data_IF_235032882947
#
_entry.id   IF_235032882947
#
_cell.length_a   1.000
_cell.length_b   1.000
_cell.length_c   1.000
_cell.angle_alpha   90.00
_cell.angle_beta   90.00
_cell.angle_gamma   90.00
#
_symmetry.space_group_name_H-M   'P 1'
#
loop_
_entity.id
_entity.type
_entity.pdbx_description
1 polymer ?
#
# COMPACT_ATOMS: atom_id res chain seq x y z
N UNK A 1 -24.47 10.95 13.61
CA UNK A 1 -23.64 11.69 13.15
C UNK A 1 -22.99 10.77 11.76
N UNK A 2 -23.01 11.87 10.57
CA UNK A 2 -22.63 10.73 9.38
C UNK A 2 -20.65 10.34 9.45
N UNK A 3 -20.49 9.51 8.90
CA UNK A 3 -19.16 9.47 8.59
C UNK A 3 -18.40 10.11 7.29
N UNK A 4 -17.54 11.20 7.93
CA UNK A 4 -16.86 11.52 7.09
C UNK A 4 -15.29 11.28 6.89
N UNK A 5 -14.41 11.82 5.44
CA UNK A 5 -13.33 12.00 5.50
C UNK A 5 -12.10 12.86 6.52
N UNK A 6 -11.51 12.31 7.14
CA UNK A 6 -11.13 12.88 8.48
C UNK A 6 -9.26 13.64 7.64
N UNK A 7 -9.27 12.59 7.20
CA UNK A 7 -7.55 12.78 6.16
C UNK A 7 -7.30 11.81 5.10
N UNK A 8 -6.90 12.67 3.59
CA UNK A 8 -6.52 12.30 2.90
C UNK A 8 -5.02 12.02 2.68
N UNK A 9 -4.19 11.06 2.34
CA UNK A 9 -2.44 10.87 1.94
C UNK A 9 -2.71 9.99 0.96
N UNK A 10 -1.40 10.77 -0.08
CA UNK A 10 -0.45 9.85 -1.10
C UNK A 10 0.63 9.63 -0.59
N UNK A 11 1.46 8.85 -1.55
CA UNK A 11 2.85 8.38 -1.24
C UNK A 11 3.63 8.45 -2.38
N UNK A 12 3.93 9.07 -3.19
CA UNK A 12 4.29 9.25 -4.41
C UNK A 12 5.31 8.41 -5.04
N UNK A 13 6.42 8.27 -3.70
CA UNK A 13 7.09 7.20 -4.05
C UNK A 13 7.17 6.14 -2.92
N UNK A 14 6.75 4.59 -3.34
CA UNK A 14 6.62 3.70 -2.80
C UNK A 14 7.87 3.87 -1.40
N UNK A 15 7.20 3.17 -0.26
CA UNK A 15 8.08 3.38 0.84
C UNK A 15 8.23 4.38 1.67
N UNK A 16 8.48 5.26 1.00
CA UNK A 16 8.60 6.75 1.72
C UNK A 16 7.66 7.56 2.07
N UNK A 17 7.66 8.87 2.62
CA UNK A 17 6.61 9.08 3.42
C UNK A 17 5.65 9.72 2.96
N UNK A 18 4.57 9.67 3.40
CA UNK A 18 2.99 10.16 2.99
C UNK A 18 3.13 11.55 2.78
N UNK A 19 2.38 12.65 1.99
CA UNK A 19 2.39 13.89 2.22
C UNK A 19 0.06 13.56 2.23
N UNK A 20 0.18 14.95 3.41
CA UNK A 20 -1.38 15.03 3.66
C UNK A 20 -1.64 15.96 2.57
N UNK A 21 -2.78 15.59 1.83
CA UNK A 21 -3.17 16.60 0.98
C UNK A 21 -5.19 16.76 1.38
N UNK A 22 -5.17 18.19 0.83
CA UNK A 22 -6.93 18.51 1.44
C UNK A 22 -7.91 17.74 0.11
N UNK A 23 -7.59 17.85 -0.77
CA UNK A 23 -7.67 16.83 -2.09
C UNK A 23 -6.73 16.55 -3.06
N UNK A 24 -7.86 15.04 -3.70
CA UNK A 24 -6.80 14.47 -4.36
C UNK A 24 -7.87 13.72 -6.13
N UNK A 25 -7.64 13.87 -6.73
CA UNK A 25 -8.21 13.12 -7.69
C UNK A 25 -8.40 11.69 -8.07
N UNK A 26 -9.42 10.94 -8.49
CA UNK A 26 -9.28 9.51 -8.54
C UNK A 26 -9.29 9.26 -9.93
N UNK A 27 -7.45 8.24 -10.00
CA UNK A 27 -7.20 7.94 -11.01
C UNK A 27 -7.95 6.50 -11.19
N UNK A 28 -7.29 5.81 -12.42
CA UNK A 28 -7.02 4.18 -12.73
C UNK A 28 -6.71 3.48 -11.68
N UNK A 29 -5.72 4.05 -11.00
CA UNK A 29 -4.53 3.55 -9.87
C UNK A 29 -4.88 3.46 -8.61
N UNK A 30 -6.28 4.39 -8.43
CA UNK A 30 -6.03 5.39 -6.86
C UNK A 30 -5.62 6.76 -6.72
N UNK A 31 -5.73 7.02 -6.19
CA UNK A 31 -5.35 8.71 -5.84
C UNK A 31 -4.28 9.27 -6.81
N UNK A 32 -4.37 10.28 -7.79
CA UNK A 32 -3.45 10.53 -8.27
C UNK A 32 -2.14 10.69 -7.33
N UNK A 33 -1.30 10.37 -8.51
CA UNK A 33 0.43 10.05 -8.02
C UNK A 33 0.62 9.15 -6.85
N UNK A 34 -0.13 8.56 -6.45
CA UNK A 34 -0.06 7.97 -5.53
C UNK A 34 0.89 5.88 -5.60
N UNK A 35 1.69 6.28 -4.83
CA UNK A 35 2.98 5.11 -5.44
C UNK A 35 3.14 5.05 -6.50
N UNK A 36 3.17 6.45 -7.48
CA UNK A 36 3.49 6.58 -9.00
C UNK A 36 5.12 6.12 -9.28
N UNK A 37 5.78 6.32 -8.01
CA UNK A 37 6.85 5.97 -7.85
C UNK A 37 7.51 4.79 -7.61
N UNK A 38 8.78 4.27 -7.77
CA UNK A 38 9.20 2.89 -6.69
C UNK A 38 10.93 3.11 -7.17
N UNK A 39 11.14 2.18 -6.03
CA UNK A 39 12.89 2.41 -6.13
C UNK A 39 13.24 0.89 -6.29
N UNK A 40 13.90 0.27 -7.21
CA UNK A 40 14.59 -1.03 -7.51
C UNK A 40 16.16 -1.04 -7.09
N UNK A 41 17.10 -2.31 -7.21
CA UNK A 41 17.89 -2.60 -7.40
C UNK A 41 18.35 -2.59 -8.45
N UNK A 42 19.68 -2.86 -8.74
CA UNK A 42 19.92 -3.15 -9.87
C UNK A 42 19.90 -4.93 -10.45
N UNK A 43 19.03 -5.77 -9.58
CA UNK A 43 18.50 -7.26 -9.99
C UNK A 43 17.00 -6.66 -9.65
N UNK A 44 17.05 -5.46 -10.46
CA UNK A 44 15.01 -5.35 -10.45
C UNK A 44 14.25 -5.62 -9.54
N UNK A 45 14.59 -5.96 -8.60
CA UNK A 45 13.64 -6.12 -6.87
C UNK A 45 13.45 -4.43 -6.38
N UNK A 46 12.64 -4.60 -5.93
CA UNK A 46 11.86 -3.75 -5.51
C UNK A 46 12.60 -3.45 -3.65
N UNK A 47 12.62 -2.20 -3.15
CA UNK A 47 13.58 -1.68 -2.42
C UNK A 47 12.54 -0.87 -1.70
N UNK A 48 12.50 -1.89 -0.55
CA UNK A 48 11.00 -1.37 0.46
C UNK A 48 11.12 -0.60 2.01
N UNK A 49 10.15 0.06 2.63
CA UNK A 49 10.51 0.44 3.78
C UNK A 49 10.88 -0.53 4.98
N UNK A 50 10.36 -2.28 4.65
CA UNK A 50 10.57 -3.24 5.82
C UNK A 50 12.19 -3.52 5.83
N UNK A 51 13.03 -3.91 4.20
CA UNK A 51 14.31 -3.81 4.25
C UNK A 51 15.46 -2.56 4.57
N UNK A 52 14.94 -1.37 4.24
CA UNK A 52 15.37 0.16 4.65
C UNK A 52 14.55 1.13 5.26
N UNK A 53 14.48 1.04 6.23
CA UNK A 53 13.45 1.37 7.63
C UNK A 53 13.63 3.14 7.09
N UNK A 54 14.87 3.84 7.13
CA UNK A 54 15.39 4.96 6.60
C UNK A 54 14.66 6.06 5.40
N UNK A 55 14.45 5.02 4.47
CA UNK A 55 13.10 5.52 3.48
C UNK A 55 12.01 6.47 4.28
N UNK A 56 11.42 5.67 5.45
CA UNK A 56 10.17 6.51 6.49
C UNK A 56 11.09 8.25 6.83
N UNK A 57 12.52 8.12 6.29
CA UNK A 57 12.46 9.63 6.29
C UNK A 57 12.42 10.57 5.07
N UNK A 58 12.55 9.91 3.91
CA UNK A 58 12.81 10.58 2.57
C UNK A 58 11.07 10.83 2.12
N UNK A 59 11.39 12.52 2.19
CA UNK A 59 9.88 13.37 2.00
C UNK A 59 9.61 13.89 0.91
N UNK A 60 8.98 13.70 0.04
CA UNK A 60 8.82 13.95 -1.00
C UNK A 60 7.38 15.18 -0.72
N UNK A 61 7.42 15.77 -2.19
CA UNK A 61 6.72 17.00 -2.41
C UNK A 61 6.56 16.97 -3.77
N UNK A 62 4.86 17.53 -4.18
CA UNK A 62 4.58 17.14 -5.20
C UNK A 62 4.41 19.28 -5.43
N UNK A 63 4.96 19.62 -6.58
CA UNK A 63 5.16 20.84 -7.26
C UNK A 63 4.01 21.08 -8.86
N UNK A 64 2.99 21.33 -8.91
CA UNK A 64 2.33 21.68 -10.34
C UNK A 64 2.82 22.75 -10.98
N UNK A 65 2.72 22.83 -12.42
CA UNK A 65 2.93 24.32 -13.08
C UNK A 65 1.52 25.48 -13.14
N UNK A 66 0.84 24.56 -12.69
CA UNK A 66 -0.85 25.05 -13.37
C UNK A 66 -1.60 25.16 -12.18
N UNK A 67 -0.97 24.87 -10.35
CA UNK A 67 -1.92 25.22 -9.65
C UNK A 67 -1.49 26.07 -8.44
N UNK A 68 -2.16 27.08 -8.28
CA UNK A 68 -2.22 28.14 -6.52
C UNK A 68 -1.87 27.18 -5.46
N UNK A 69 -2.53 26.46 -5.65
CA UNK A 69 -2.64 25.52 -4.23
C UNK A 69 -1.89 24.56 -4.02
N UNK A 70 -1.05 24.02 -3.30
CA UNK A 70 -0.35 23.60 -2.65
C UNK A 70 -0.57 22.01 -2.37
N UNK A 71 -1.74 22.19 -2.02
CA UNK A 71 -2.84 20.62 -1.38
C UNK A 71 -3.39 20.07 -1.68
N UNK A 72 -3.81 20.18 -3.03
CA UNK A 72 -4.62 19.65 -3.90
C UNK A 72 -3.90 19.13 -5.26
N UNK A 73 -4.63 17.40 -5.72
CA UNK A 73 -4.18 16.93 -6.76
C UNK A 73 -4.88 17.00 -7.72
N UNK A 74 -4.59 17.62 -8.86
CA UNK A 74 -5.79 17.37 -10.10
C UNK A 74 -5.61 16.12 -10.67
N UNK A 75 -6.74 15.88 -11.63
CA UNK A 75 -6.93 14.85 -12.34
C UNK A 75 -5.66 14.79 -13.40
N UNK A 76 -5.01 13.72 -13.79
CA UNK A 76 -3.99 13.71 -15.07
C UNK A 76 -3.16 14.90 -14.22
N UNK A 77 -2.33 14.47 -13.07
CA UNK A 77 -1.68 15.31 -12.35
C UNK A 77 -0.46 16.00 -12.82
N UNK A 78 -0.13 14.35 -13.34
CA UNK A 78 1.57 13.82 -13.83
C UNK A 78 1.55 14.51 -15.41
N UNK A 79 0.16 14.47 -16.20
CA UNK A 79 0.73 15.13 -17.42
C UNK A 79 0.20 16.83 -17.84
N UNK A 80 -0.08 17.36 -16.81
CA UNK A 80 -0.16 18.74 -16.30
C UNK A 80 1.20 19.29 -16.00
N UNK A 81 2.33 18.69 -15.89
CA UNK A 81 3.51 19.18 -15.72
C UNK A 81 3.94 20.32 -14.21
N UNK A 82 5.20 19.65 -14.05
CA UNK A 82 5.25 19.93 -12.74
C UNK A 82 6.68 18.87 -12.53
N UNK A 83 6.60 18.92 -10.87
CA UNK A 83 8.01 18.34 -10.47
C UNK A 83 7.79 17.86 -8.96
N UNK A 84 8.40 16.47 -8.85
CA UNK A 84 8.49 15.90 -7.27
C UNK A 84 9.70 16.45 -7.37
N UNK A 85 10.13 17.08 -6.10
CA UNK A 85 10.97 17.23 -5.00
C UNK A 85 11.17 16.86 -3.79
N UNK A 86 12.09 15.90 -3.34
CA UNK A 86 12.98 14.80 -2.72
C UNK A 86 13.30 15.40 -1.88
N UNK A 87 13.61 15.29 -0.68
CA UNK A 87 14.32 15.61 0.64
C UNK A 87 14.37 14.47 1.67
N UNK A 88 15.87 14.63 1.91
CA UNK A 88 16.36 13.55 3.16
C UNK A 88 16.87 14.12 4.18
N UNK A 89 16.99 13.25 5.72
CA UNK A 89 17.85 13.69 6.00
C UNK A 89 19.43 13.76 6.26
N UNK A 90 20.73 14.22 5.91
CA UNK A 90 22.32 13.89 5.15
C UNK A 90 22.16 14.32 4.26
N UNK A 91 21.23 14.55 3.24
CA UNK A 91 21.23 15.23 2.01
C UNK A 91 21.21 16.49 1.52
N UNK A 92 22.25 16.91 1.17
CA UNK A 92 22.75 18.96 1.03
C UNK A 92 21.65 19.16 -0.20
N UNK A 93 21.43 18.56 -0.91
CA UNK A 93 20.22 19.02 -1.97
C UNK A 93 19.44 18.35 -2.04
N UNK A 94 17.95 18.80 -1.95
CA UNK A 94 16.76 18.35 -2.64
C UNK A 94 16.97 17.64 -4.52
N UNK A 95 16.35 16.47 -4.70
CA UNK A 95 16.63 15.75 -6.01
C UNK A 95 15.51 16.47 -6.66
N UNK A 96 15.40 16.88 -7.37
CA UNK A 96 14.22 17.83 -8.25
C UNK A 96 13.69 16.84 -9.79
N UNK A 97 12.79 15.89 -9.79
CA UNK A 97 12.41 15.16 -10.96
C UNK A 97 11.35 15.94 -11.75
N UNK A 98 11.36 16.52 -12.92
CA UNK A 98 10.68 17.06 -13.60
C UNK A 98 9.26 16.04 -14.28
N UNK A 99 8.18 15.97 -14.02
CA UNK A 99 7.35 15.44 -14.59
C UNK A 99 7.65 15.22 -16.53
N UNK A 100 8.05 14.00 -17.27
CA UNK A 100 8.21 13.84 -18.32
C UNK A 100 6.84 13.03 -19.05
N UNK A 101 6.60 13.91 -19.81
CA UNK A 101 5.40 13.53 -20.72
C UNK A 101 6.38 12.34 -21.80
N UNK A 102 7.16 12.21 -21.91
CA UNK A 102 7.77 11.07 -22.91
C UNK A 102 8.02 9.59 -22.18
N UNK A 103 7.07 8.67 -23.22
CA UNK A 103 7.94 7.16 -22.61
C UNK A 103 8.57 6.69 -23.78
N UNK A 104 9.96 6.54 -23.56
CA UNK A 104 10.55 5.51 -24.31
C UNK A 104 10.92 4.18 -23.99
N UNK A 105 10.95 3.27 -24.98
CA UNK A 105 11.33 1.94 -24.44
C UNK A 105 12.42 1.81 -24.09
N UNK A 106 13.77 2.81 -24.13
CA UNK A 106 15.03 2.41 -23.85
C UNK A 106 15.19 2.96 -22.27
N UNK A 107 14.01 3.44 -21.64
CA UNK A 107 13.82 3.69 -20.40
C UNK A 107 13.24 2.78 -19.38
N UNK A 108 12.82 1.88 -20.43
CA UNK A 108 12.02 1.14 -19.42
C UNK A 108 12.83 -0.23 -18.60
N UNK A 109 12.49 -0.41 -17.65
CA UNK A 109 13.14 -1.24 -16.86
C UNK A 109 12.12 -1.86 -15.93
N UNK A 110 12.13 -3.51 -15.81
CA UNK A 110 11.00 -4.21 -14.89
C UNK A 110 11.69 -4.17 -13.70
N UNK A 111 10.69 -4.14 -12.60
CA UNK A 111 11.00 -4.16 -11.30
C UNK A 111 9.99 -5.33 -10.71
N UNK A 112 10.10 -6.39 -9.77
CA UNK A 112 9.98 -7.25 -9.00
C UNK A 112 8.87 -6.15 -7.85
N UNK A 113 7.82 -6.05 -8.37
CA UNK A 113 7.02 -5.84 -6.44
C UNK A 113 5.71 -6.90 -6.26
N UNK A 114 6.11 -8.04 -5.24
CA UNK A 114 5.48 -9.22 -4.84
C UNK A 114 5.68 -9.94 -5.87
N UNK A 115 4.71 -10.77 -5.85
CA UNK A 115 4.34 -11.52 -7.27
C UNK A 115 4.41 -10.72 -8.75
N UNK A 116 4.12 -9.88 -9.41
CA UNK A 116 3.87 -9.21 -9.83
C UNK A 116 5.33 -8.56 -10.32
N UNK A 117 5.88 -8.94 -11.72
CA UNK A 117 6.64 -8.25 -12.57
C UNK A 117 6.14 -7.32 -13.19
N UNK A 118 6.63 -5.71 -13.05
CA UNK A 118 5.95 -4.48 -13.74
C UNK A 118 7.24 -3.53 -14.23
N UNK A 119 6.55 -3.15 -15.68
CA UNK A 119 7.39 -1.93 -16.07
C UNK A 119 7.32 -0.52 -15.58
N UNK A 120 8.82 0.09 -15.31
CA UNK A 120 8.59 1.07 -14.80
C UNK A 120 9.68 1.86 -15.76
N UNK A 121 9.67 3.63 -16.03
CA UNK A 121 10.33 4.25 -16.90
C UNK A 121 11.51 4.52 -15.87
N UNK A 122 12.53 4.67 -16.19
CA UNK A 122 13.94 5.06 -15.02
C UNK A 122 13.64 6.96 -15.61
N UNK A 123 14.04 7.68 -13.91
CA UNK A 123 14.11 8.65 -13.84
C UNK A 123 15.59 9.07 -14.39
N UNK A 124 16.47 8.36 -14.55
CA UNK A 124 17.47 8.95 -14.86
C UNK A 124 19.19 8.78 -14.02
N UNK A 125 20.09 9.13 -14.38
CA UNK A 125 21.10 8.79 -13.40
C UNK A 125 21.05 9.70 -12.32
N UNK A 126 20.57 11.29 -12.20
CA UNK A 126 20.64 12.19 -11.15
C UNK A 126 19.67 11.43 -9.84
N UNK A 127 18.54 10.66 -10.12
CA UNK A 127 17.56 9.93 -9.30
C UNK A 127 18.29 9.06 -8.82
N UNK A 128 19.27 8.40 -9.72
CA UNK A 128 19.95 6.89 -9.33
C UNK A 128 20.98 7.44 -8.08
N UNK A 129 21.49 8.46 -8.19
CA UNK A 129 22.93 8.52 -7.67
C UNK A 129 21.99 9.12 -6.17
N UNK A 130 21.31 10.43 -6.41
CA UNK A 130 21.06 10.96 -5.12
C UNK A 130 20.13 10.06 -4.13
N UNK A 131 19.33 8.74 -4.66
CA UNK A 131 19.13 7.43 -3.91
C UNK A 131 19.58 6.30 -3.68
N UNK A 132 20.97 6.60 -4.35
CA UNK A 132 22.20 5.10 -3.98
C UNK A 132 23.13 5.85 -3.17
N UNK A 133 23.18 7.61 -2.82
CA UNK A 133 23.96 7.76 -1.69
C UNK A 133 23.13 7.94 -0.58
N UNK A 134 22.14 7.98 -0.74
CA UNK A 134 21.67 8.66 0.39
C UNK A 134 21.16 6.96 1.42
N UNK A 135 20.80 5.76 0.69
CA UNK A 135 20.55 4.22 1.15
C UNK A 135 22.17 3.57 1.29
N UNK A 136 23.19 4.01 0.44
CA UNK A 136 24.46 3.77 0.52
C UNK A 136 24.82 2.31 -0.13
N UNK A 137 23.72 1.99 -1.53
CA UNK A 137 23.31 0.99 -2.49
C UNK A 137 22.65 1.58 -3.73
N UNK A 138 23.08 0.48 -4.67
CA UNK A 138 23.13 0.93 -6.26
C UNK A 138 21.51 0.68 -6.15
N UNK A 139 20.99 1.65 -6.43
CA UNK A 139 19.38 1.71 -7.00
C UNK A 139 19.24 2.85 -7.82
N UNK A 140 17.96 2.45 -8.47
CA UNK A 140 17.13 3.44 -9.64
C UNK A 140 15.82 3.86 -9.66
N UNK A 141 15.20 4.90 -9.54
CA UNK A 141 14.02 5.28 -9.59
C UNK A 141 13.42 5.36 -10.64
N UNK A 142 12.12 4.39 -10.52
CA UNK A 142 11.38 4.23 -11.96
C UNK A 142 9.80 4.88 -11.36
N UNK A 143 9.31 5.42 -12.77
CA UNK A 143 7.80 6.12 -12.77
C UNK A 143 7.33 5.08 -13.46
N UNK A 144 6.01 4.78 -12.87
CA UNK A 144 4.56 4.34 -13.50
C UNK A 144 4.86 4.20 -14.94
N UNK A 145 4.76 3.42 -15.81
CA UNK A 145 4.90 3.79 -17.44
C UNK A 145 3.09 3.46 -17.38
N UNK A 146 2.67 4.48 -17.74
CA UNK A 146 1.08 4.82 -17.77
C UNK A 146 0.41 3.47 -18.98
N UNK A 147 1.46 2.87 -20.30
CA UNK A 147 1.04 2.09 -20.98
C UNK A 147 1.12 0.56 -21.01
N UNK A 148 1.72 0.20 -19.65
CA UNK A 148 1.55 -0.82 -19.15
C UNK A 148 0.36 -1.01 -17.90
N UNK A 149 -0.44 -2.52 -18.54
CA UNK A 149 -1.69 -2.65 -17.24
C UNK A 149 -0.74 -3.19 -16.25
N UNK A 150 -1.20 -2.84 -14.95
CA UNK A 150 -0.76 -4.03 -13.73
C UNK A 150 -2.54 -4.08 -13.20
N UNK A 151 -2.97 -5.37 -13.67
CA UNK A 151 -4.60 -5.86 -13.27
C UNK A 151 -4.08 -6.11 -11.50
N UNK A 152 -5.24 -6.05 -10.70
CA UNK A 152 -5.57 -6.41 -9.65
C UNK A 152 -5.61 -7.87 -8.97
N UNK A 153 -5.40 -8.47 -8.45
CA UNK A 153 -6.11 -10.14 -8.30
C UNK A 153 -7.66 -9.78 -8.21
N UNK A 154 -7.29 -10.94 -9.41
CA UNK A 154 -9.14 -10.95 -9.63
C UNK A 154 -10.48 -11.91 -8.70
N UNK A 155 -9.94 -12.37 -7.43
CA UNK A 155 -10.60 -13.04 -6.50
C UNK A 155 -10.88 -11.87 -5.46
N UNK A 156 -10.26 -10.62 -5.29
CA UNK A 156 -10.60 -9.75 -4.32
C UNK A 156 -11.50 -8.53 -5.58
N UNK A 157 -11.51 -8.68 -6.66
CA UNK A 157 -12.18 -7.52 -7.59
C UNK A 157 -13.63 -8.00 -7.97
N UNK A 158 -14.64 -7.25 -7.58
CA UNK A 158 -16.25 -7.43 -7.73
C UNK A 158 -16.40 -7.79 -9.16
N UNK A 159 -17.80 -7.86 -9.84
CA UNK A 159 -18.21 -7.94 -11.25
C UNK A 159 -17.37 -6.82 -12.08
N UNK A 160 -16.80 -7.08 -13.89
CA UNK A 160 -16.12 -6.09 -13.75
C UNK A 160 -17.17 -5.05 -14.59
N UNK A 161 -18.57 -5.11 -14.83
CA UNK A 161 -19.37 -4.50 -14.88
C UNK A 161 -19.60 -3.23 -14.03
N UNK A 162 -19.20 -3.46 -12.88
CA UNK A 162 -19.66 -2.19 -11.97
C UNK A 162 -18.59 -1.89 -11.79
N UNK A 163 -17.56 -1.69 -12.86
CA UNK A 163 -16.39 -0.82 -12.99
C UNK A 163 -16.00 -0.11 -14.23
N UNK A 164 -16.34 1.23 -14.42
CA UNK A 164 -15.84 1.90 -15.46
C UNK A 164 -14.64 1.66 -16.54
N UNK A 165 -13.69 0.98 -15.72
CA UNK A 165 -12.15 1.04 -16.71
C UNK A 165 -11.95 -0.34 -15.78
N UNK A 166 -10.88 -0.60 -15.92
CA UNK A 166 -10.28 -2.02 -15.59
C UNK A 166 -9.26 -1.83 -14.52
N UNK A 167 -9.62 -2.05 -13.18
CA UNK A 167 -8.94 -1.96 -12.13
C UNK A 167 -7.56 -1.92 -11.90
N UNK A 168 -6.85 -1.55 -11.44
CA UNK A 168 -5.59 -1.22 -11.69
C UNK A 168 -4.89 -0.76 -10.44
N UNK A 169 -3.28 -0.75 -10.33
CA UNK A 169 -2.54 -0.30 -9.23
C UNK A 169 -1.33 0.21 -9.68
N UNK A 170 -0.68 1.27 -9.24
CA UNK A 170 0.84 2.19 -9.79
C UNK A 170 1.45 0.95 -9.35
N UNK A 171 3.01 1.34 -8.33
CA UNK A 171 3.22 0.22 -7.49
C UNK A 171 3.22 0.09 -5.83
N UNK A 172 1.27 0.63 -5.93
CA UNK A 172 0.80 -0.42 -4.22
C UNK A 172 1.17 -1.74 -4.08
N UNK A 173 0.93 -2.15 -3.27
CA UNK A 173 1.08 -3.88 -2.84
C UNK A 173 0.27 -4.41 -3.71
N UNK A 174 -0.97 -4.14 -3.54
CA UNK A 174 -1.98 -5.04 -4.07
C UNK A 174 -3.07 -4.29 -4.41
N UNK A 175 -3.87 -3.02 -3.58
CA UNK A 175 -4.87 -2.44 -4.44
C UNK A 175 -5.01 -0.48 -4.27
N UNK A 176 -5.46 0.34 -4.78
CA UNK A 176 -5.72 1.09 -5.11
C UNK A 176 -5.63 2.44 -3.49
N UNK A 177 -6.62 1.77 -2.99
CA UNK A 177 -6.54 2.49 -1.55
C UNK A 177 -6.56 1.91 -0.44
N UNK A 178 -6.16 1.98 0.99
CA UNK A 178 -6.09 1.85 2.10
C UNK A 178 -6.98 2.75 2.54
N UNK A 179 -8.17 2.27 3.56
CA UNK A 179 -9.03 3.10 4.07
C UNK A 179 -8.96 2.81 5.63
N UNK A 180 -8.73 3.22 6.67
CA UNK A 180 -9.06 3.13 8.08
C UNK A 180 -9.60 4.24 9.06
N UNK A 181 -9.78 3.78 10.13
CA UNK A 181 -10.78 4.54 10.94
C UNK A 181 -10.04 4.99 12.24
N UNK A 182 -10.35 6.73 12.03
CA UNK A 182 -9.76 7.13 13.55
C UNK A 182 -10.03 6.36 14.78
N UNK A 183 -11.17 5.79 14.96
CA UNK A 183 -11.62 4.90 16.24
C UNK A 183 -10.80 3.85 16.32
N UNK A 184 -10.33 3.08 15.14
CA UNK A 184 -9.19 2.02 15.31
C UNK A 184 -8.00 1.99 15.72
N UNK A 185 -7.49 3.52 15.14
CA UNK A 185 -6.29 3.97 16.04
C UNK A 185 -5.76 4.16 17.06
N UNK A 186 -7.26 4.75 17.53
CA UNK A 186 -7.57 4.74 19.40
C UNK A 186 -7.55 3.92 20.25
N UNK A 187 -7.92 2.88 19.68
CA UNK A 187 -8.21 1.70 20.20
C UNK A 187 -6.99 0.76 20.27
N UNK A 188 -6.11 0.78 19.22
CA UNK A 188 -4.81 -0.08 19.23
C UNK A 188 -3.91 1.24 20.03
N UNK A 189 -4.26 2.62 20.19
CA UNK A 189 -2.69 3.08 21.48
C UNK A 189 -3.65 2.89 22.35
N UNK A 190 -4.61 2.94 22.97
CA UNK A 190 -5.13 2.57 23.75
C UNK A 190 -4.51 1.11 24.48
N UNK A 191 -4.27 0.00 23.90
CA UNK A 191 -3.69 -1.13 24.13
C UNK A 191 -2.08 -1.40 23.94
N UNK A 192 -1.65 -0.11 23.32
CA UNK A 192 -0.01 0.00 23.68
C UNK A 192 0.15 0.79 24.65
N UNK A 193 -0.41 1.72 25.34
CA UNK A 193 -0.16 2.39 26.38
C UNK A 193 -0.23 1.64 27.63
N UNK A 194 -1.25 0.52 27.68
CA UNK A 194 -1.35 -0.52 28.73
C UNK A 194 0.06 -1.15 28.65
N UNK A 195 0.90 -1.45 27.79
CA UNK A 195 2.34 -1.64 27.56
C UNK A 195 3.57 -0.91 27.88
N UNK A 196 3.40 0.31 27.92
CA UNK A 196 4.31 1.78 28.24
C UNK A 196 4.70 1.96 26.86
N UNK A 197 4.28 0.97 25.26
CA UNK A 197 4.62 2.04 24.26
C UNK A 197 3.92 3.27 23.50
N UNK A 198 4.86 3.96 23.58
CA UNK A 198 4.25 4.90 22.21
C UNK A 198 3.45 5.14 21.31
N UNK A 199 2.45 5.70 21.65
CA UNK A 199 1.68 5.69 20.44
C UNK A 199 1.93 6.01 19.14
N UNK A 200 1.32 5.48 18.26
CA UNK A 200 1.24 5.28 16.87
C UNK A 200 0.43 5.99 15.73
N UNK A 201 0.69 6.64 15.39
CA UNK A 201 -0.14 7.33 13.93
C UNK A 201 -0.26 6.87 12.82
N UNK A 202 -1.06 7.24 11.79
CA UNK A 202 -2.02 6.09 10.81
C UNK A 202 -0.76 6.18 9.56
N UNK A 203 0.16 7.39 10.05
CA UNK A 203 1.73 7.51 8.98
C UNK A 203 2.12 5.78 9.13
N UNK A 204 1.83 5.37 9.99
CA UNK A 204 2.72 3.85 10.62
C UNK A 204 1.95 3.03 9.75
N UNK A 205 0.44 3.07 8.85
CA UNK A 205 -0.60 2.13 8.69
C UNK A 205 -0.42 2.86 7.21
N UNK A 206 -0.03 3.75 6.99
CA UNK A 206 -0.18 4.19 5.36
C UNK A 206 -1.46 4.28 4.76
N UNK A 207 -2.54 4.97 5.26
CA UNK A 207 -3.91 4.82 4.97
C UNK A 207 -3.76 5.67 3.90
N UNK A 208 -4.62 5.99 2.52
CA UNK A 208 -4.67 6.49 1.47
C UNK A 208 -6.41 7.51 2.22
N UNK A 209 -7.04 6.89 2.86
CA UNK A 209 -8.48 7.34 3.28
C UNK A 209 -8.15 7.14 4.76
N UNK A 210 -8.38 8.25 5.36
CA UNK A 210 -9.01 8.40 7.03
C UNK A 210 -10.95 8.89 6.72
N UNK A 211 -11.61 7.72 7.79
CA UNK A 211 -12.27 8.39 7.99
C UNK A 211 -13.01 7.91 9.27
N UNK A 212 -13.68 9.21 10.18
CA UNK A 212 -14.08 9.40 11.32
C UNK A 212 -15.40 9.84 11.52
N UNK A 213 -16.49 9.46 12.36
CA UNK A 213 -17.43 9.83 12.99
C UNK A 213 -17.70 9.49 14.36
N UNK A 214 -18.48 10.27 14.82
CA UNK A 214 -18.58 9.95 16.45
C UNK A 214 -19.50 8.20 17.25
N UNK A 215 -19.78 8.35 16.05
CA UNK A 215 -20.62 7.15 16.22
C UNK A 215 -20.02 6.22 15.40
N UNK A 216 -18.75 6.28 15.03
CA UNK A 216 -17.98 5.03 14.20
C UNK A 216 -17.20 3.92 15.21
N UNK A 217 -17.78 3.10 15.68
CA UNK A 217 -16.87 2.05 16.82
C UNK A 217 -15.53 1.60 16.09
N UNK A 218 -14.47 1.27 16.45
CA UNK A 218 -13.33 0.78 16.33
C UNK A 218 -13.45 -0.72 15.51
N UNK A 219 -12.66 -0.70 14.42
CA UNK A 219 -13.03 -1.85 13.63
C UNK A 219 -14.12 -2.27 12.67
N UNK A 220 -15.48 -1.03 13.01
CA UNK A 220 -16.15 -1.05 12.29
C UNK A 220 -16.70 -1.31 10.76
N UNK A 221 -15.31 -0.63 9.91
CA UNK A 221 -14.81 -0.58 8.65
C UNK A 221 -14.33 -1.63 8.28
N UNK A 222 -14.71 -3.18 9.06
CA UNK A 222 -14.23 -4.67 8.29
C UNK A 222 -15.66 -4.84 7.52
N UNK A 223 -16.75 -4.50 8.53
CA UNK A 223 -18.11 -4.77 7.79
C UNK A 223 -18.62 -4.07 6.81
N UNK A 224 -18.06 -2.70 6.13
CA UNK A 224 -18.31 -2.62 4.82
C UNK A 224 -18.10 -3.39 3.72
N UNK A 225 -18.95 -3.36 2.81
CA UNK A 225 -18.55 -3.78 0.99
C UNK A 225 -18.69 -2.84 0.36
N UNK A 226 -19.15 -1.99 0.26
CA UNK A 226 -19.94 -0.61 -0.68
C UNK A 226 -19.78 0.52 0.22
N UNK A 227 -19.05 1.45 0.31
CA UNK A 227 -19.51 2.64 0.05
C UNK A 227 -19.91 4.09 -0.97
N UNK A 228 -20.66 5.15 -0.52
CA UNK A 228 -21.11 6.06 -1.57
C UNK A 228 -20.16 7.25 -1.22
N UNK A 229 -19.49 8.11 -1.38
CA UNK A 229 -18.89 9.19 -1.47
C UNK A 229 -19.62 10.63 -1.82
N UNK A 230 -20.11 11.17 -0.95
CA UNK A 230 -21.21 12.24 -1.30
C UNK A 230 -22.42 11.68 -2.34
N UNK A 231 -23.00 10.45 -1.82
CA UNK A 231 -24.14 9.79 -3.14
C UNK A 231 -23.83 9.61 -4.23
N UNK A 232 -22.74 10.12 -5.10
CA UNK A 232 -22.58 9.38 -6.00
C UNK A 232 -21.64 8.48 -6.70
N UNK A 233 -20.51 8.87 -5.94
CA UNK A 233 -19.00 7.98 -6.17
C UNK A 233 -18.76 6.55 -5.07
N UNK A 234 -18.57 5.72 -6.08
CA UNK A 234 -18.60 4.51 -5.36
C UNK A 234 -17.33 4.09 -5.30
N UNK A 235 -17.13 3.30 -3.58
CA UNK A 235 -15.72 2.61 -3.44
C UNK A 235 -16.47 1.02 -3.20
N UNK A 236 -16.07 0.51 -3.38
CA UNK A 236 -15.84 -1.41 -3.36
C UNK A 236 -14.44 -1.78 -2.34
N UNK A 237 -14.80 -2.09 -1.13
CA UNK A 237 -14.18 -3.02 0.11
C UNK A 237 -14.19 -4.19 -0.88
N UNK A 238 -12.66 -4.68 -0.88
CA UNK A 238 -12.15 -5.85 -1.48
C UNK A 238 -11.76 -6.46 -0.58
N UNK A 239 -10.58 -6.49 0.49
CA UNK A 239 -10.37 -7.40 1.46
C UNK A 239 -9.94 -6.46 2.72
N UNK A 240 -9.53 -7.38 3.94
CA UNK A 240 -8.72 -6.84 5.37
C UNK A 240 -7.25 -6.87 4.56
N UNK A 241 -6.89 -5.77 5.21
CA UNK A 241 -5.31 -4.95 5.18
C UNK A 241 -4.74 -6.07 5.87
N UNK A 242 -3.77 -6.77 5.43
CA UNK A 242 -3.14 -7.54 6.34
C UNK A 242 -1.98 -6.59 6.58
N UNK A 243 -1.25 -7.10 8.35
CA UNK A 243 -0.02 -6.48 8.26
C UNK A 243 1.22 -6.93 8.33
N UNK A 244 2.35 -6.53 8.04
CA UNK A 244 3.96 -6.91 8.12
C UNK A 244 4.67 -5.95 8.89
N UNK A 245 5.33 -5.79 9.15
CA UNK A 245 6.73 -5.72 10.18
C UNK A 245 6.63 -3.59 9.69
N UNK A 246 6.49 -3.35 8.83
CA UNK A 246 6.33 -1.84 8.34
C UNK A 246 5.54 -0.80 8.80
N UNK A 247 4.62 -1.16 9.73
CA UNK A 247 3.95 -0.02 11.01
C UNK A 247 5.16 -0.43 12.47
N UNK A 248 5.79 -1.10 12.38
CA UNK A 248 6.61 -0.90 13.19
C UNK A 248 7.73 0.17 13.59
N UNK A 249 7.95 0.81 11.97
CA UNK A 249 9.27 1.64 11.74
C UNK A 249 8.34 3.05 12.08
N UNK A 250 9.29 3.80 12.99
CA UNK A 250 8.67 5.01 13.61
C UNK A 250 8.93 5.89 12.46
N UNK A 251 8.23 6.76 11.61
CA UNK A 251 7.96 7.47 10.58
C UNK A 251 8.84 9.03 10.48
N UNK A 252 9.05 9.11 12.32
CA UNK A 252 9.58 10.55 12.55
C UNK A 252 11.13 10.06 12.30
N UNK A 253 11.36 8.78 13.14
CA UNK A 253 12.87 9.17 13.75
C UNK A 253 13.27 7.74 12.72
N UNK A 254 13.04 6.99 11.66
CA UNK A 254 13.24 6.12 11.24
C UNK A 254 13.72 4.29 11.24
N UNK A 255 13.49 4.75 12.73
CA UNK A 255 13.73 3.29 13.76
C UNK A 255 13.12 2.33 14.13
N UNK A 256 12.91 1.33 13.85
CA UNK A 256 11.80 0.06 13.78
C UNK A 256 11.95 -0.20 15.45
N UNK A 257 10.51 -0.37 15.77
CA UNK A 257 10.42 -1.10 17.19
C UNK A 257 11.05 -2.73 16.64
N UNK A 258 11.38 -3.06 17.63
CA UNK A 258 11.48 -4.48 17.56
C UNK A 258 10.40 -5.55 17.06
N UNK A 259 9.18 -5.20 17.67
CA UNK A 259 7.67 -6.04 17.44
C UNK A 259 6.40 -4.91 17.60
N UNK A 260 6.64 -3.71 18.17
CA UNK A 260 4.95 -3.14 18.12
C UNK A 260 5.34 -1.84 17.14
N UNK A 261 4.08 -1.67 16.65
CA UNK A 261 2.98 -2.15 17.17
C UNK A 261 2.33 -3.63 16.56
N UNK A 262 3.04 -4.39 15.69
CA UNK A 262 2.66 -5.50 14.88
C UNK A 262 2.13 -6.87 16.41
N UNK A 263 2.98 -6.72 17.26
CA UNK A 263 2.72 -7.65 18.10
C UNK A 263 1.60 -7.67 19.45
N UNK A 264 1.24 -6.44 19.31
CA UNK A 264 -0.22 -6.06 19.52
C UNK A 264 -1.19 -6.13 18.90
N UNK A 265 -0.90 -6.10 17.37
CA UNK A 265 -2.49 -6.13 16.50
C UNK A 265 -2.54 -7.96 16.58
N UNK A 266 -1.33 -8.70 16.43
CA UNK A 266 -1.05 -10.15 16.62
C UNK A 266 -2.18 -10.73 18.05
N UNK A 267 -2.74 -10.28 18.87
CA UNK A 267 -3.10 -10.87 19.64
C UNK A 267 -4.87 -10.43 19.87
N UNK A 268 -5.32 -9.41 19.15
CA UNK A 268 -6.72 -9.61 19.22
C UNK A 268 -7.21 -8.90 17.45
N UNK A 269 -6.39 -8.89 16.27
CA UNK A 269 -6.25 -8.00 15.20
C UNK A 269 -6.31 -9.45 14.26
N UNK A 270 -5.89 -10.83 14.57
CA UNK A 270 -6.27 -11.94 13.57
C UNK A 270 -7.80 -12.03 13.29
N UNK A 271 -8.49 -11.59 12.54
CA UNK A 271 -9.68 -11.39 12.18
C UNK A 271 -10.25 -11.40 10.94
N UNK A 272 -9.02 -12.34 10.10
CA UNK A 272 -9.20 -13.09 8.74
C UNK A 272 -9.27 -14.49 8.58
N UNK A 273 -10.14 -15.01 8.44
CA UNK A 273 -10.23 -16.35 8.11
C UNK A 273 -9.01 -17.22 7.26
N UNK A 274 -9.28 -16.20 5.99
CA UNK A 274 -7.88 -16.79 5.52
C UNK A 274 -6.96 -16.24 5.53
N UNK A 275 -6.25 -15.75 6.81
CA UNK A 275 -4.64 -15.21 7.11
C UNK A 275 -4.41 -15.26 8.40
N UNK A 276 -5.14 -16.49 9.29
CA UNK A 276 -5.00 -16.29 10.68
C UNK A 276 -3.97 -16.58 11.19
N UNK A 277 -2.66 -16.09 10.44
CA UNK A 277 -1.25 -16.03 10.93
C UNK A 277 -0.73 -14.40 10.95
N UNK A 278 -1.70 -13.61 10.44
CA UNK A 278 -1.73 -11.92 10.12
C UNK A 278 -2.65 -11.37 10.96
N UNK A 279 -2.21 -10.43 11.24
CA UNK A 279 -3.29 -9.11 11.84
C UNK A 279 -3.65 -8.18 11.00
N UNK A 280 -4.75 -7.84 10.97
CA UNK A 280 -5.34 -7.26 10.00
C UNK A 280 -5.15 -5.48 10.69
N UNK A 281 -5.72 -4.37 9.83
CA UNK A 281 -5.71 -3.15 10.27
C UNK A 281 -5.89 -2.30 8.89
N UNK A 282 -7.09 -1.76 8.90
CA UNK A 282 -7.86 -0.89 7.60
C UNK A 282 -7.72 -1.94 6.68
N UNK A 283 -8.61 -1.17 5.58
CA UNK A 283 -9.45 -1.96 4.65
C UNK A 283 -8.93 -1.89 3.04
N UNK A 284 -8.41 -2.62 2.03
CA UNK A 284 -8.07 -2.47 1.01
C UNK A 284 -9.43 -2.19 0.31
N UNK A 285 -9.50 -0.91 -0.80
CA UNK A 285 -10.54 -1.18 -1.55
C UNK A 285 -9.97 -0.10 -2.90
N UNK A 286 -11.47 -0.02 -3.99
CA UNK A 286 -11.18 0.04 -5.29
C UNK A 286 -12.28 0.73 -5.87
N UNK A 287 -11.88 1.85 -6.44
CA UNK A 287 -12.92 2.59 -7.31
C UNK A 287 -13.84 2.27 -8.43
N UNK A 288 -15.00 2.68 -8.14
CA UNK A 288 -16.00 2.34 -9.24
C UNK A 288 -15.71 2.96 -10.38
N UNK A 289 -15.44 4.18 -10.03
CA UNK A 289 -15.05 5.37 -11.79
C UNK A 289 -14.19 6.35 -11.44
N UNK A 290 -13.68 7.09 -12.17
CA UNK A 290 -12.52 7.68 -12.23
C UNK A 290 -12.77 9.31 -12.74
N UNK A 291 -11.79 10.32 -12.32
CA UNK A 291 -12.01 11.43 -12.95
C UNK A 291 -12.65 12.74 -11.82
N UNK A 292 -13.66 11.88 -10.46
CA UNK A 292 -13.68 12.94 -9.63
C UNK A 292 -12.51 12.84 -8.36
N UNK A 293 -12.83 13.94 -7.64
CA UNK A 293 -12.10 14.56 -6.52
C UNK A 293 -12.80 13.87 -5.49
N UNK A 294 -11.75 13.33 -4.77
CA UNK A 294 -12.35 13.32 -3.41
C UNK A 294 -11.28 14.18 -2.04
N UNK A 295 -12.18 15.14 -1.57
CA UNK A 295 -12.47 15.48 -0.75
C UNK A 295 -11.99 15.59 1.12
N UNK A 296 -11.36 15.86 1.67
CA UNK A 296 -11.62 16.24 3.60
C UNK A 296 -12.47 16.85 3.93
N UNK A 297 -13.83 16.46 4.63
CA UNK A 297 -14.66 16.56 5.04
C UNK A 297 -15.99 15.90 4.21
N UNK A 298 -15.95 15.56 2.67
CA UNK A 298 -16.45 14.40 1.88
C UNK A 298 -17.34 13.69 2.63
N UNK A 299 -18.56 13.14 2.57
CA UNK A 299 -19.76 12.49 3.33
C UNK A 299 -19.43 10.71 2.61
N UNK A 300 -19.27 9.96 3.70
CA UNK A 300 -19.19 8.73 3.07
C UNK A 300 -19.96 8.11 3.60
N UNK A 301 -21.16 7.04 2.92
CA UNK A 301 -21.87 6.81 3.57
C UNK A 301 -22.10 4.97 3.22
N UNK A 302 -22.41 4.11 4.06
CA UNK A 302 -22.25 2.98 4.04
C UNK A 302 -23.41 2.20 3.13
N UNK A 303 -23.01 1.72 1.47
CA UNK A 303 -24.45 1.04 1.48
C UNK A 303 -24.32 -0.46 1.17
N UNK A 304 -23.53 -1.09 1.43
CA UNK A 304 -23.85 -2.46 1.87
C UNK A 304 -22.54 -2.80 2.76
N UNK A 305 -22.82 -3.23 4.21
CA UNK A 305 -22.00 -4.27 4.85
C UNK A 305 -22.60 -5.97 4.33
N UNK A 306 -21.10 -6.62 5.37
CA UNK A 306 -21.13 -8.03 4.81
C UNK A 306 -19.51 -8.22 5.80
N UNK A 307 -19.15 -9.89 4.82
CA UNK A 307 -18.11 -10.49 5.78
C UNK A 307 -17.15 -10.26 4.50
N UNK A 308 -15.35 -10.21 5.24
CA UNK A 308 -14.41 -10.39 4.31
C UNK A 308 -14.00 -11.60 4.55
N UNK A 309 -13.57 -12.26 3.48
CA UNK A 309 -12.14 -13.22 4.08
C UNK A 309 -10.52 -12.81 2.96
N UNK A 310 -9.23 -13.27 3.44
CA UNK A 310 -8.37 -13.20 2.12
C UNK A 310 -8.86 -13.81 0.78
N UNK A 311 -10.00 -14.73 0.51
CA UNK A 311 -10.28 -15.58 -0.43
C UNK A 311 -11.05 -14.47 -1.59
N UNK A 312 -11.56 -13.49 -0.69
CA UNK A 312 -12.68 -12.04 -1.31
C UNK A 312 -13.75 -12.03 -0.38
N UNK A 313 -14.87 -11.39 -0.59
CA UNK A 313 -15.76 -10.42 -0.29
C UNK A 313 -16.73 -11.93 0.04
N UNK A 314 -17.23 -12.34 1.48
CA UNK A 314 -18.54 -12.86 1.73
C UNK A 314 -19.77 -12.11 1.75
N UNK A 315 -20.63 -11.89 0.91
CA UNK A 315 -21.90 -11.80 0.71
C UNK A 315 -22.63 -12.94 1.78
N UNK A 316 -23.70 -12.36 2.55
CA UNK A 316 -24.26 -13.62 3.15
C UNK A 316 -25.62 -14.27 2.87
N UNK A 317 -25.59 -15.28 2.41
CA UNK A 317 -26.54 -16.57 1.67
C UNK A 317 -26.65 -17.09 0.41
N UNK A 318 -25.54 -15.85 -0.97
CA UNK A 318 -25.03 -16.23 -1.78
C UNK A 318 -23.56 -16.06 -1.61
N UNK A 319 -23.00 -17.07 -1.78
CA UNK A 319 -21.45 -17.46 -1.92
C UNK A 319 -21.38 -17.05 -3.14
N UNK A 320 -21.43 -15.33 -3.87
CA UNK A 320 -20.59 -15.73 -4.67
C UNK A 320 -19.22 -15.69 -4.82
N UNK A 321 -18.89 -17.15 -4.59
CA UNK A 321 -17.83 -17.62 -5.01
C UNK A 321 -17.72 -17.08 -6.90
N UNK A 322 -16.56 -16.37 -6.90
CA UNK A 322 -16.57 -15.65 -7.93
C UNK A 322 -15.75 -16.46 -9.10
N UNK A 323 -15.50 -17.44 -9.01
CA UNK A 323 -15.11 -18.80 -9.50
C UNK A 323 -16.17 -19.88 -9.09
N UNK A 324 -16.78 -20.51 -9.57
CA UNK A 324 -18.15 -22.23 -9.31
C UNK A 324 -17.36 -22.48 -8.34
N UNK A 325 -18.36 -23.05 -7.61
CA UNK A 325 -17.81 -23.83 -6.61
C UNK A 325 -16.95 -25.16 -6.61
N UNK A 326 -16.65 -25.83 -7.95
CA UNK A 326 -16.14 -26.99 -7.95
C UNK A 326 -14.70 -26.60 -8.82
N UNK A 327 -14.49 -25.17 -9.40
CA UNK A 327 -13.02 -24.59 -10.11
C UNK A 327 -12.54 -24.40 -8.42
N UNK A 328 -12.97 -24.08 -7.71
CA UNK A 328 -12.38 -23.41 -6.60
C UNK A 328 -12.00 -24.69 -5.52
N UNK A 329 -12.39 -25.77 -5.71
CA UNK A 329 -12.09 -27.29 -5.26
C UNK A 329 -10.89 -27.75 -6.09
N UNK A 330 -10.58 -27.11 -7.51
CA UNK A 330 -9.74 -28.07 -7.94
C UNK A 330 -8.44 -26.75 -8.01
N UNK A 331 -8.56 -25.41 -7.86
CA UNK A 331 -7.30 -24.28 -7.56
C UNK A 331 -6.73 -24.34 -5.97
N UNK A 332 -7.73 -24.49 -5.16
CA UNK A 332 -7.11 -24.95 -3.70
C UNK A 332 -6.22 -26.53 -4.02
N UNK A 333 -7.06 -27.93 -4.43
CA UNK A 333 -6.20 -28.63 -4.42
C UNK A 333 -4.70 -28.32 -5.10
N UNK A 334 -4.52 -27.79 -6.14
CA UNK A 334 -3.68 -27.11 -6.79
C UNK A 334 -2.45 -25.96 -6.09
N UNK A 335 -3.34 -25.01 -4.90
CA UNK A 335 -2.64 -24.17 -4.22
C UNK A 335 -1.82 -24.67 -2.79
N UNK A 336 -2.60 -25.66 -2.27
CA UNK A 336 -2.04 -26.67 -1.21
C UNK A 336 -0.87 -27.21 -1.39
N UNK A 337 -0.73 -27.71 -2.41
CA UNK A 337 0.59 -28.01 -3.02
C UNK A 337 1.47 -27.23 -3.39
N UNK A 338 1.46 -25.66 -4.19
CA UNK A 338 2.30 -25.48 -4.13
C UNK A 338 2.32 -23.79 -3.13
N UNK A 339 1.49 -24.33 -2.11
CA UNK A 339 1.90 -23.60 -1.20
C UNK A 339 2.86 -23.85 0.14
N UNK A 340 2.53 -25.64 -0.10
CA UNK A 340 3.07 -26.26 1.18
C UNK A 340 4.69 -26.49 0.63
N UNK A 341 4.85 -26.19 -0.97
CA UNK A 341 5.84 -26.44 -1.26
C UNK A 341 6.98 -25.33 -1.12
N UNK A 342 6.24 -24.08 -1.12
CA UNK A 342 7.09 -22.83 -1.07
C UNK A 342 7.45 -22.55 0.11
N UNK A 343 6.24 -23.12 1.70
CA UNK A 343 7.22 -22.99 2.88
C UNK A 343 8.09 -23.84 2.85
N UNK A 344 7.74 -24.85 2.61
CA UNK A 344 9.11 -25.62 2.60
C UNK A 344 10.48 -25.44 2.15
N UNK A 345 10.33 -24.58 1.19
CA UNK A 345 11.38 -24.16 0.82
C UNK A 345 12.07 -23.04 1.50
N UNK A 346 11.05 -22.28 2.26
CA UNK A 346 11.63 -20.96 3.33
C UNK A 346 11.64 -21.73 4.05
N UNK A 347 11.31 -23.09 4.77
CA UNK A 347 11.69 -23.62 6.08
C UNK A 347 13.60 -24.05 5.97
N UNK A 348 13.35 -24.95 4.64
CA UNK A 348 15.49 -25.47 4.46
C UNK A 348 16.44 -24.45 4.56
N UNK A 349 15.97 -23.05 3.81
CA UNK A 349 16.87 -21.98 3.93
C UNK A 349 16.92 -21.05 5.00
N UNK A 350 16.74 -21.34 6.04
CA UNK A 350 16.69 -21.06 7.75
C UNK A 350 17.64 -22.06 8.73
N UNK A 351 17.52 -23.18 7.83
CA UNK A 351 18.41 -23.98 8.58
C UNK A 351 20.00 -24.32 8.33
N UNK A 352 20.48 -23.91 7.42
CA UNK A 352 21.80 -23.90 6.45
C UNK A 352 22.82 -22.46 6.84
N UNK A 353 23.32 -22.38 7.52
CA UNK A 353 24.43 -21.13 8.22
C UNK A 353 23.95 -20.97 9.23
N UNK A 354 25.10 -21.93 10.46
CA UNK A 354 25.80 -21.64 11.78
C UNK A 354 27.09 -22.52 11.69
N UNK A 355 28.40 -21.74 12.37
CA UNK A 355 29.81 -21.85 11.60
C UNK A 355 30.65 -22.92 12.37
N UNK A 356 31.34 -23.68 11.49
CA UNK A 356 32.30 -24.62 11.77
C UNK A 356 33.24 -23.70 12.86
N UNK A 357 33.60 -23.92 14.09
CA UNK A 357 35.13 -23.50 14.72
C UNK A 357 35.43 -24.63 15.71
N UNK A 358 36.56 -25.08 15.70
CA UNK A 358 36.98 -25.57 16.89
C UNK A 358 37.50 -27.01 16.20
N UNK A 359 38.63 -27.78 16.32
CA UNK A 359 39.78 -28.55 16.44
C UNK A 359 39.01 -29.61 17.27
N UNK A 360 39.69 -30.91 17.04
CA UNK A 360 40.61 -31.83 17.46
C UNK A 360 41.41 -33.21 16.54
N UNK A 361 42.59 -32.82 16.72
CA UNK A 361 43.61 -33.91 16.49
C UNK A 361 43.82 -34.88 17.58
N UNK A 362 43.72 -36.15 17.79
CA UNK A 362 45.15 -37.03 16.77
C UNK A 362 44.70 -38.19 15.58
N UNK A 363 45.06 -39.32 14.74
CA UNK A 363 46.32 -39.42 14.39
C UNK A 363 47.50 -39.25 13.37
#
# INVERSE_FOLDING_TARGET
MAITIDAIYIYPIKSCRGIAVQSAAISQYGLELDRFWVLSDLEGNQVTQRKHPRLALVSPRIKLNTLSEQHDIPVNAYHLGGQLIVSAPGMEKDLVIEFKNQSCASMRRQVQVWASLVDGLDEGDEAAEWFSKYLEMDVRLLVKDVSCIRSLDKRHVPARKLFSHEPQTAFSDGFPFLITNTASLADLNTRLATKDISPVSMENFRPNIVITSPSLAPYTEETFVKLSVNGANMLYIASRCTRCTLPNNNPVTGIPHVREPLATLMQYRRSDPGAQFKACFGMNAIQATTGWTLRTGDVVTVVEQGVHDQRGVWLGNETISLVGKEECKQLVRADDRWWRFYNALMSWWTLSIAPVIWSWWPL
#
